data_IF_951448306385
#
_entry.id   IF_951448306385
#
_cell.length_a   1.000
_cell.length_b   1.000
_cell.length_c   1.000
_cell.angle_alpha   90.00
_cell.angle_beta   90.00
_cell.angle_gamma   90.00
#
_symmetry.space_group_name_H-M   'P 1'
#
loop_
_entity.id
_entity.type
_entity.pdbx_description
1 polymer ?
#
# COMPACT_ATOMS: atom_id res chain seq x y z
N UNK A 1 -46.30 6.31 -60.85
CA UNK A 1 -45.68 5.60 -59.61
C UNK A 1 -44.69 5.98 -59.39
N UNK A 2 -44.71 6.70 -57.90
CA UNK A 2 -43.52 7.13 -57.36
C UNK A 2 -43.31 5.41 -55.96
N UNK A 3 -42.24 4.85 -56.46
CA UNK A 3 -42.10 4.20 -55.24
C UNK A 3 -41.10 4.57 -54.37
N UNK A 4 -41.63 4.17 -53.00
CA UNK A 4 -41.26 4.73 -51.72
C UNK A 4 -40.55 3.91 -51.30
N UNK A 5 -38.84 4.33 -50.96
CA UNK A 5 -37.55 3.22 -50.57
C UNK A 5 -38.25 3.28 -49.29
N UNK A 6 -37.87 1.63 -48.22
CA UNK A 6 -37.48 2.29 -46.83
C UNK A 6 -36.33 2.48 -46.54
N UNK A 7 -35.98 3.50 -45.44
CA UNK A 7 -35.06 3.88 -44.88
C UNK A 7 -34.53 2.80 -44.28
N UNK A 8 -33.31 2.57 -44.52
CA UNK A 8 -32.87 1.58 -43.45
C UNK A 8 -31.52 2.13 -42.95
N UNK A 9 -31.46 2.72 -41.65
CA UNK A 9 -30.57 3.30 -40.63
C UNK A 9 -30.07 2.18 -40.13
N UNK A 10 -28.59 2.36 -39.50
CA UNK A 10 -27.65 1.02 -39.08
C UNK A 10 -27.79 1.73 -38.04
N UNK A 11 -27.93 1.02 -37.31
CA UNK A 11 -27.95 1.39 -35.24
C UNK A 11 -26.39 1.08 -35.34
N UNK A 12 -25.38 1.62 -34.99
CA UNK A 12 -24.21 2.16 -34.88
C UNK A 12 -24.08 1.45 -33.17
N UNK A 13 -24.05 0.04 -32.84
CA UNK A 13 -24.03 -0.07 -30.97
C UNK A 13 -22.66 0.27 -30.67
N UNK A 14 -22.60 1.60 -30.07
CA UNK A 14 -21.56 2.49 -29.84
C UNK A 14 -20.79 1.44 -28.40
N UNK A 15 -19.91 0.49 -28.27
CA UNK A 15 -19.39 0.38 -27.28
C UNK A 15 -18.95 1.08 -26.35
N UNK A 16 -19.38 0.65 -24.93
CA UNK A 16 -19.00 1.29 -23.70
C UNK A 16 -17.90 0.81 -22.97
N UNK A 17 -16.75 1.00 -23.44
CA UNK A 17 -15.08 0.67 -22.73
C UNK A 17 -15.35 1.45 -21.72
N UNK A 18 -15.79 0.49 -20.29
CA UNK A 18 -15.22 1.19 -19.24
C UNK A 18 -13.90 0.94 -18.84
N UNK A 19 -13.08 1.40 -18.73
CA UNK A 19 -11.47 1.94 -18.38
C UNK A 19 -11.61 1.86 -16.80
N UNK A 20 -10.69 0.32 -16.12
CA UNK A 20 -10.60 0.28 -14.53
C UNK A 20 -9.49 1.77 -14.31
N UNK A 21 -9.93 2.76 -13.94
CA UNK A 21 -9.03 3.96 -13.32
C UNK A 21 -8.28 3.01 -12.30
N UNK A 22 -6.72 2.70 -11.83
CA UNK A 22 -6.07 2.53 -11.01
C UNK A 22 -5.80 3.62 -10.18
N UNK A 23 -7.27 4.05 -9.51
CA UNK A 23 -6.51 4.92 -8.25
C UNK A 23 -4.94 4.51 -7.59
N UNK A 24 -4.26 5.73 -7.90
CA UNK A 24 -2.91 5.51 -6.88
C UNK A 24 -3.41 6.02 -5.73
N UNK A 25 -3.18 4.99 -4.40
CA UNK A 25 -3.53 5.76 -3.29
C UNK A 25 -2.31 7.34 -2.94
N UNK A 26 -3.09 8.37 -2.88
CA UNK A 26 -2.34 9.46 -2.55
C UNK A 26 -2.29 9.50 -1.32
N UNK A 27 -0.90 8.93 -1.00
CA UNK A 27 -0.03 8.98 0.55
C UNK A 27 -0.08 10.56 0.87
N UNK A 28 -0.70 10.68 1.83
CA UNK A 28 -0.24 12.41 2.74
C UNK A 28 1.13 12.11 3.36
N UNK A 29 1.65 13.19 2.97
CA UNK A 29 2.99 13.26 3.44
C UNK A 29 2.71 13.62 4.87
N UNK A 30 3.24 12.40 5.88
CA UNK A 30 3.16 13.02 7.45
C UNK A 30 4.79 13.87 7.82
N UNK A 31 4.86 15.14 8.45
CA UNK A 31 5.83 15.75 8.23
C UNK A 31 6.49 15.20 8.98
N UNK A 32 7.22 14.12 9.58
CA UNK A 32 8.29 13.66 9.87
C UNK A 32 9.32 13.38 9.02
N UNK A 33 10.43 13.77 8.78
CA UNK A 33 11.02 13.77 7.80
C UNK A 33 12.07 12.53 8.57
N UNK A 34 12.68 11.51 7.98
CA UNK A 34 12.52 10.20 8.50
C UNK A 34 13.71 9.96 7.00
N UNK A 35 14.81 9.59 7.70
CA UNK A 35 15.76 8.36 6.38
C UNK A 35 15.72 7.21 6.52
N UNK A 36 14.31 6.51 7.14
CA UNK A 36 13.65 4.78 7.06
C UNK A 36 13.35 5.25 5.14
N UNK A 37 13.65 4.00 5.05
CA UNK A 37 13.49 3.64 3.21
C UNK A 37 11.84 2.91 3.26
N UNK A 38 10.46 4.31 3.55
CA UNK A 38 9.65 3.80 3.61
C UNK A 38 8.97 3.60 1.90
N UNK A 39 8.29 2.08 2.00
CA UNK A 39 8.11 1.46 0.52
C UNK A 39 6.31 1.52 0.59
N UNK A 40 5.79 1.85 1.69
CA UNK A 40 4.18 2.11 1.44
C UNK A 40 3.37 1.41 2.44
N UNK A 41 2.45 1.33 2.48
CA UNK A 41 1.59 0.76 3.51
C UNK A 41 1.65 -0.93 4.04
N UNK A 42 1.47 -1.63 4.79
CA UNK A 42 2.19 -3.25 5.09
C UNK A 42 0.78 -4.07 5.25
N UNK A 43 -0.08 -3.77 5.77
CA UNK A 43 -1.35 -4.63 5.59
C UNK A 43 -2.09 -4.49 4.12
N UNK A 44 -2.31 -3.09 4.01
CA UNK A 44 -3.16 -2.08 3.18
C UNK A 44 -2.40 -1.16 2.39
N UNK A 45 -2.79 -0.59 1.58
CA UNK A 45 -1.67 0.77 1.26
C UNK A 45 -2.47 2.33 1.63
N UNK A 46 -3.38 1.88 2.97
CA UNK A 46 -3.71 3.09 3.50
C UNK A 46 -3.45 2.53 5.13
N UNK A 47 -2.60 1.64 5.11
CA UNK A 47 -2.14 0.94 6.45
C UNK A 47 -0.94 2.09 7.07
N UNK A 48 -1.10 2.37 8.26
CA UNK A 48 -0.25 3.14 9.00
C UNK A 48 1.27 2.52 9.37
N UNK A 49 1.15 1.61 9.57
CA UNK A 49 2.33 0.62 9.74
C UNK A 49 2.81 0.71 8.16
N UNK A 50 4.36 1.25 7.83
CA UNK A 50 4.56 0.73 6.67
C UNK A 50 5.91 -0.18 6.20
N UNK A 51 6.22 -1.06 5.17
CA UNK A 51 7.55 -2.10 4.97
C UNK A 51 8.98 -1.12 4.52
N UNK A 52 9.53 -1.73 5.19
CA UNK A 52 11.08 -0.53 5.20
C UNK A 52 11.63 -1.67 4.22
N UNK A 53 12.43 -0.79 3.03
CA UNK A 53 13.81 -1.18 2.56
C UNK A 53 14.55 -1.09 3.37
N UNK A 54 15.83 -1.30 2.25
CA UNK A 54 17.18 -1.58 2.61
C UNK A 54 18.02 -0.39 2.57
N UNK A 55 18.30 0.21 3.58
CA UNK A 55 20.09 1.12 3.66
C UNK A 55 20.40 1.08 5.05
N UNK A 56 21.34 2.03 5.15
CA UNK A 56 22.38 1.87 6.78
C UNK A 56 21.37 1.87 7.92
N UNK A 57 20.23 2.42 8.21
CA UNK A 57 19.68 2.02 8.91
C UNK A 57 18.67 0.46 9.32
N UNK A 58 18.34 0.19 8.11
CA UNK A 58 17.88 -1.28 8.35
C UNK A 58 18.60 -2.55 7.56
N UNK A 59 19.68 -2.22 7.47
CA UNK A 59 20.17 -3.46 7.15
C UNK A 59 20.45 -4.62 8.19
N UNK A 60 20.46 -4.34 9.36
CA UNK A 60 20.88 -5.27 10.59
C UNK A 60 19.47 -6.12 11.08
N UNK A 61 18.26 -5.03 10.35
CA UNK A 61 17.16 -5.71 10.94
C UNK A 61 16.41 -6.59 9.94
N UNK A 62 16.95 -6.98 8.23
CA UNK A 62 16.64 -7.01 7.33
C UNK A 62 16.89 -8.61 7.79
N UNK A 63 15.72 -9.67 7.36
CA UNK A 63 15.69 -10.58 7.42
C UNK A 63 14.82 -11.56 5.93
N UNK A 64 15.37 -12.66 5.38
CA UNK A 64 14.76 -12.97 4.07
C UNK A 64 13.49 -14.25 4.63
N UNK A 65 13.64 -14.21 5.81
CA UNK A 65 12.08 -14.94 6.29
C UNK A 65 11.27 -13.68 7.65
N UNK A 66 11.56 -12.56 7.39
CA UNK A 66 10.37 -11.58 8.22
C UNK A 66 10.38 -10.67 6.83
N UNK A 67 9.45 -10.00 7.31
CA UNK A 67 9.01 -8.66 6.75
C UNK A 67 9.53 -7.55 7.72
N UNK A 68 10.43 -6.71 7.26
CA UNK A 68 10.61 -5.45 8.43
C UNK A 68 9.53 -4.51 7.74
N UNK A 69 8.94 -3.97 8.96
CA UNK A 69 7.68 -3.00 8.91
C UNK A 69 7.79 -1.97 10.16
N UNK A 70 8.01 -0.48 9.74
CA UNK A 70 7.78 0.77 10.31
C UNK A 70 6.63 1.14 11.36
N UNK A 71 6.17 1.21 12.26
CA UNK A 71 5.18 1.80 12.50
C UNK A 71 5.00 3.36 13.63
N UNK A 72 4.72 4.37 13.02
CA UNK A 72 4.90 5.98 14.03
C UNK A 72 4.76 5.14 15.68
N UNK A 73 5.65 5.98 16.17
CA UNK A 73 5.54 5.78 17.40
C UNK A 73 4.46 6.30 18.37
N UNK A 74 3.84 7.55 17.75
CA UNK A 74 3.05 7.74 18.75
C UNK A 74 1.62 7.22 17.98
N UNK A 75 1.71 5.99 17.38
CA UNK A 75 0.04 5.24 16.68
C UNK A 75 -0.20 4.07 17.55
N UNK A 76 -1.75 4.46 17.79
CA UNK A 76 -2.47 3.74 18.99
C UNK A 76 -2.72 2.45 18.70
N UNK A 77 -2.36 2.02 18.37
CA UNK A 77 -2.49 0.56 17.55
C UNK A 77 -1.18 -0.22 17.14
N UNK A 78 -0.53 0.30 18.40
CA UNK A 78 1.15 -0.91 18.01
C UNK A 78 0.73 -1.55 18.73
N UNK A 79 0.07 -1.94 20.16
CA UNK A 79 0.47 -3.37 21.16
C UNK A 79 -0.16 -4.21 20.13
N UNK A 80 -1.84 -4.25 19.39
CA UNK A 80 -2.62 -4.94 18.70
C UNK A 80 -1.69 -5.06 17.42
N UNK A 81 -1.45 -3.71 16.90
CA UNK A 81 -0.46 -4.59 15.58
C UNK A 81 0.70 -5.10 16.05
N UNK A 82 2.01 -5.29 17.12
CA UNK A 82 2.56 -6.55 17.10
C UNK A 82 1.66 -7.77 17.65
N UNK A 83 0.29 -7.62 18.22
CA UNK A 83 0.08 -9.50 18.64
C UNK A 83 -0.58 -10.33 17.30
N UNK A 84 -1.79 -8.87 16.60
CA UNK A 84 -1.70 -9.70 14.91
C UNK A 84 -1.13 -9.63 14.26
N UNK A 85 -0.11 -9.74 14.08
CA UNK A 85 1.08 -9.36 12.89
C UNK A 85 2.28 -10.87 13.36
N UNK A 86 2.33 -11.19 14.83
CA UNK A 86 2.90 -11.74 15.64
C UNK A 86 4.43 -11.11 15.45
N UNK A 87 4.32 -9.64 15.29
CA UNK A 87 5.63 -8.82 15.32
C UNK A 87 6.54 -8.87 16.31
N UNK A 88 7.71 -8.60 16.46
CA UNK A 88 8.76 -8.30 17.56
C UNK A 88 9.19 -6.97 17.03
N UNK A 89 9.26 -6.46 17.99
CA UNK A 89 10.02 -4.88 18.26
C UNK A 89 11.41 -5.22 18.03
N UNK A 90 12.13 -4.46 16.94
CA UNK A 90 13.63 -5.10 16.98
C UNK A 90 14.33 -3.42 16.87
N UNK A 91 13.48 -2.32 16.84
CA UNK A 91 14.47 -1.24 16.91
C UNK A 91 13.09 -0.09 17.11
N UNK A 92 13.94 1.05 17.51
CA UNK A 92 13.13 2.49 17.42
C UNK A 92 13.95 3.72 16.87
N UNK A 93 13.62 4.24 15.99
CA UNK A 93 14.34 5.29 15.03
C UNK A 93 13.71 6.39 14.33
N UNK A 94 13.94 7.52 14.30
CA UNK A 94 13.61 8.67 14.19
C UNK A 94 11.75 9.03 14.03
N UNK A 95 11.26 8.61 15.65
CA UNK A 95 9.52 8.21 16.06
C UNK A 95 8.84 7.71 15.24
N UNK A 96 10.26 6.12 15.01
CA UNK A 96 8.94 4.72 14.21
C UNK A 96 9.54 3.75 15.38
N UNK A 97 9.27 2.80 15.35
CA UNK A 97 8.88 1.26 15.85
C UNK A 97 8.91 0.49 14.74
N UNK A 98 10.30 -0.11 14.71
CA UNK A 98 10.45 -0.95 13.61
C UNK A 98 10.06 -2.73 14.42
N UNK A 99 9.01 -3.13 13.64
CA UNK A 99 8.93 -4.64 14.05
C UNK A 99 9.66 -5.73 12.78
N UNK A 100 10.43 -6.72 13.19
CA UNK A 100 10.17 -7.48 12.55
C UNK A 100 9.34 -8.57 12.15
N UNK A 101 8.40 -9.19 11.13
CA UNK A 101 7.22 -9.69 10.90
C UNK A 101 7.43 -11.37 10.37
N UNK A 102 7.20 -12.56 10.93
CA UNK A 102 7.51 -13.38 9.95
C UNK A 102 7.30 -13.30 8.64
N UNK A 103 7.52 -14.03 7.71
CA UNK A 103 7.12 -14.50 6.40
C UNK A 103 6.31 -16.19 6.85
N UNK A 104 5.35 -16.28 6.76
CA UNK A 104 4.57 -17.77 6.58
C UNK A 104 4.06 -18.25 8.03
N UNK A 105 2.90 -18.84 7.69
CA UNK A 105 2.89 -19.96 6.55
C UNK A 105 1.09 -20.08 6.53
#
# INVERSE_FOLDING_TARGET
MKLFAPMIAPVALVGLLAGCEVTNPTTTPTTNVTDLPLMGGYRSPADECEKLGENELTINYLDHTAHLVGCPEDYEGLGVFQVDTGGTEVARIDGWVLFSIPRGY
#
